data_IF_449288241714
#
_entry.id   IF_449288241714
#
_cell.length_a   1.000
_cell.length_b   1.000
_cell.length_c   1.000
_cell.angle_alpha   90.00
_cell.angle_beta   90.00
_cell.angle_gamma   90.00
#
_symmetry.space_group_name_H-M   'P 1'
#
loop_
_entity.id
_entity.type
_entity.pdbx_description
1 polymer ?
#
# COMPACT_ATOMS: atom_id res chain seq x y z
N UNK A 1 -7.52 -23.53 -12.86
CA UNK A 1 -9.00 -22.93 -11.99
C UNK A 1 -9.27 -24.28 -11.03
N UNK A 2 -8.96 -24.60 -10.22
CA UNK A 2 -9.17 -25.93 -9.58
C UNK A 2 -10.55 -25.86 -8.74
N UNK A 3 -11.32 -24.76 -8.73
CA UNK A 3 -12.95 -25.17 -9.07
C UNK A 3 -13.63 -25.70 -10.39
N UNK A 4 -13.43 -24.76 -10.94
CA UNK A 4 -13.95 -25.18 -12.44
C UNK A 4 -13.54 -26.52 -13.21
N UNK A 5 -12.20 -27.10 -12.52
CA UNK A 5 -11.60 -28.06 -13.10
C UNK A 5 -12.28 -29.19 -11.97
N UNK A 6 -13.26 -28.72 -10.48
CA UNK A 6 -13.61 -30.07 -10.04
C UNK A 6 -15.63 -29.79 -10.81
N UNK A 7 -15.55 -28.57 -11.32
CA UNK A 7 -16.95 -28.88 -11.41
C UNK A 7 -17.13 -29.34 -13.29
N UNK A 8 -16.06 -29.19 -14.02
CA UNK A 8 -16.19 -29.92 -15.56
C UNK A 8 -16.15 -31.63 -15.41
N UNK A 9 -14.65 -32.16 -14.15
CA UNK A 9 -14.84 -33.35 -13.61
C UNK A 9 -15.75 -34.15 -13.74
N UNK A 10 -16.80 -33.17 -12.67
CA UNK A 10 -17.93 -33.61 -12.29
C UNK A 10 -18.95 -33.92 -13.92
N UNK A 11 -19.01 -33.10 -14.11
CA UNK A 11 -20.28 -32.82 -15.42
C UNK A 11 -19.75 -33.62 -15.91
N UNK A 12 -18.57 -34.30 -16.65
CA UNK A 12 -18.15 -35.29 -17.74
C UNK A 12 -18.41 -36.59 -16.46
N UNK A 13 -18.34 -37.04 -15.33
CA UNK A 13 -18.16 -38.48 -14.50
C UNK A 13 -20.03 -38.21 -14.70
N UNK A 14 -20.99 -37.60 -14.59
CA UNK A 14 -22.46 -37.99 -14.95
C UNK A 14 -23.01 -38.18 -16.13
N UNK A 15 -21.75 -38.05 -17.04
CA UNK A 15 -22.54 -38.80 -18.56
C UNK A 15 -22.52 -40.40 -18.28
N UNK A 16 -21.53 -40.61 -17.23
CA UNK A 16 -21.12 -42.56 -17.24
C UNK A 16 -22.49 -43.05 -16.53
N UNK A 17 -23.63 -42.72 -16.48
CA UNK A 17 -24.48 -43.16 -15.31
C UNK A 17 -23.89 -43.84 -14.21
N UNK A 18 -23.97 -42.93 -13.00
CA UNK A 18 -23.75 -43.84 -11.66
C UNK A 18 -24.56 -43.43 -10.17
N UNK A 19 -24.46 -44.20 -9.71
CA UNK A 19 -25.40 -44.55 -8.26
C UNK A 19 -26.25 -43.31 -8.17
N UNK A 20 -27.56 -43.33 -7.82
CA UNK A 20 -28.26 -41.98 -6.96
C UNK A 20 -27.60 -42.01 -5.47
N UNK A 21 -26.77 -42.52 -4.83
CA UNK A 21 -26.16 -42.31 -3.62
C UNK A 21 -24.51 -41.14 -4.04
N UNK A 22 -23.97 -41.41 -5.18
CA UNK A 22 -23.05 -41.08 -5.31
C UNK A 22 -23.33 -39.20 -5.58
N UNK A 23 -24.66 -39.12 -6.51
CA UNK A 23 -25.52 -37.90 -6.81
C UNK A 23 -25.43 -37.22 -5.50
N UNK A 24 -26.47 -37.71 -4.42
CA UNK A 24 -26.98 -37.49 -3.47
C UNK A 24 -25.94 -36.37 -2.33
N UNK A 25 -24.59 -37.25 -2.06
CA UNK A 25 -23.41 -36.25 -1.77
C UNK A 25 -22.40 -35.66 -2.42
N UNK A 26 -22.96 -35.51 -3.69
CA UNK A 26 -22.02 -34.43 -4.31
C UNK A 26 -22.62 -33.38 -4.63
N UNK A 27 -24.01 -33.10 -4.63
CA UNK A 27 -25.31 -32.13 -4.25
C UNK A 27 -25.10 -31.64 -3.34
N UNK A 28 -24.57 -31.96 -1.85
CA UNK A 28 -23.98 -31.82 -0.81
C UNK A 28 -22.46 -30.69 -0.74
N UNK A 29 -22.05 -31.62 -1.32
CA UNK A 29 -20.67 -31.03 -1.21
C UNK A 29 -20.37 -29.31 -2.26
N UNK A 30 -21.23 -29.49 -3.42
CA UNK A 30 -21.78 -28.42 -4.19
C UNK A 30 -22.51 -27.17 -3.76
N UNK A 31 -23.69 -27.41 -2.91
CA UNK A 31 -23.80 -26.17 -1.92
C UNK A 31 -22.88 -26.33 -1.04
N UNK A 32 -22.18 -26.75 -0.56
CA UNK A 32 -21.01 -26.50 0.42
C UNK A 32 -19.57 -25.73 0.04
N UNK A 33 -19.24 -26.01 -0.94
CA UNK A 33 -18.05 -25.37 -1.92
C UNK A 33 -19.10 -23.86 -1.99
N UNK A 34 -20.20 -23.64 -2.83
CA UNK A 34 -20.96 -22.61 -3.05
C UNK A 34 -20.95 -21.44 -1.63
N UNK A 35 -21.74 -22.27 -0.58
CA UNK A 35 -21.60 -21.45 0.76
C UNK A 35 -19.73 -20.95 1.09
N UNK A 36 -19.15 -21.55 0.84
CA UNK A 36 -17.45 -21.05 1.14
C UNK A 36 -16.89 -20.25 0.27
N UNK A 37 -17.57 -20.38 -0.79
CA UNK A 37 -17.28 -18.87 -1.98
C UNK A 37 -18.13 -18.03 -1.69
N UNK A 38 -19.19 -18.06 -1.31
CA UNK A 38 -19.84 -16.82 -0.68
C UNK A 38 -19.14 -16.35 0.57
N UNK A 39 -19.17 -16.94 1.35
CA UNK A 39 -18.47 -16.77 2.72
C UNK A 39 -16.72 -15.90 2.32
N UNK A 40 -16.44 -16.66 1.45
CA UNK A 40 -14.89 -15.81 1.01
C UNK A 40 -14.65 -14.44 0.86
N UNK A 41 -16.17 -14.45 -0.87
CA UNK A 41 -16.36 -13.10 -1.07
C UNK A 41 -16.58 -12.42 0.27
N UNK A 42 -17.58 -12.64 1.23
CA UNK A 42 -17.83 -11.54 1.92
C UNK A 42 -16.95 -11.04 2.59
N UNK A 43 -15.60 -11.78 3.17
CA UNK A 43 -14.51 -11.80 3.66
C UNK A 43 -13.28 -10.78 2.79
N UNK A 44 -13.33 -10.94 1.47
CA UNK A 44 -12.46 -10.17 0.50
C UNK A 44 -13.14 -8.98 0.93
N UNK A 45 -14.38 -8.50 0.32
CA UNK A 45 -15.08 -7.46 0.62
C UNK A 45 -15.08 -6.80 1.54
N UNK A 46 -15.03 -7.77 2.83
CA UNK A 46 -13.95 -6.73 3.89
C UNK A 46 -12.67 -6.03 4.01
N UNK A 47 -12.01 -7.07 3.54
CA UNK A 47 -10.73 -6.81 3.61
C UNK A 47 -10.02 -5.52 2.60
N UNK A 48 -10.99 -5.43 1.54
CA UNK A 48 -10.75 -4.42 0.65
C UNK A 48 -11.62 -2.96 1.15
N UNK A 49 -12.57 -3.17 2.04
CA UNK A 49 -12.42 -1.71 2.66
C UNK A 49 -11.90 -1.47 3.80
N UNK A 50 -11.26 -2.26 4.47
CA UNK A 50 -10.25 -2.02 5.67
C UNK A 50 -9.22 -1.79 5.01
N UNK A 51 -8.70 -2.23 4.03
CA UNK A 51 -7.68 -1.93 2.95
C UNK A 51 -7.25 -0.27 2.49
N UNK A 52 -8.64 -0.35 2.30
CA UNK A 52 -9.04 1.35 1.27
C UNK A 52 -8.75 2.46 2.62
N UNK A 53 -9.55 2.36 3.62
CA UNK A 53 -9.22 2.94 4.96
C UNK A 53 -7.83 3.17 5.31
N UNK A 54 -7.01 1.99 5.10
CA UNK A 54 -5.42 2.35 5.71
C UNK A 54 -4.74 2.84 4.46
N UNK A 55 -5.16 2.53 3.11
CA UNK A 55 -4.14 3.66 1.87
C UNK A 55 -5.11 4.47 2.49
N UNK A 56 -5.91 5.43 2.44
CA UNK A 56 -6.43 6.70 2.74
C UNK A 56 -6.04 7.49 3.87
N UNK A 57 -5.28 6.86 5.37
CA UNK A 57 -4.81 7.18 6.26
C UNK A 57 -3.60 7.56 6.32
N UNK A 58 -2.87 6.43 5.23
CA UNK A 58 -1.43 6.47 4.95
C UNK A 58 -1.23 7.54 4.37
N UNK A 59 -2.30 7.63 2.96
CA UNK A 59 -1.90 9.04 2.39
C UNK A 59 -1.88 10.66 2.45
N UNK A 60 -3.13 10.00 3.25
CA UNK A 60 -3.46 11.59 4.20
C UNK A 60 -1.76 12.40 5.19
N UNK A 61 -1.27 11.06 6.00
CA UNK A 61 -0.65 11.07 7.27
C UNK A 61 1.02 11.76 5.89
N UNK A 62 0.97 10.75 4.62
CA UNK A 62 2.17 11.38 3.85
C UNK A 62 1.82 12.82 3.82
N UNK A 63 0.66 12.95 2.72
CA UNK A 63 0.78 14.63 2.49
C UNK A 63 1.05 15.74 3.64
N UNK A 64 0.47 15.55 4.65
CA UNK A 64 1.00 16.01 6.12
C UNK A 64 2.50 16.19 6.12
N UNK A 65 3.06 15.28 6.11
CA UNK A 65 4.86 15.04 5.97
C UNK A 65 5.47 15.80 4.91
N UNK A 66 4.93 15.90 3.67
CA UNK A 66 5.14 16.32 2.44
C UNK A 66 5.15 17.93 2.39
N UNK A 67 3.87 18.66 2.75
CA UNK A 67 3.78 19.70 3.45
C UNK A 67 4.43 20.55 4.19
N UNK A 68 4.68 20.06 5.16
CA UNK A 68 5.52 19.97 6.44
C UNK A 68 7.17 20.31 5.87
N UNK A 69 7.60 19.08 4.79
CA UNK A 69 8.71 18.96 4.25
C UNK A 69 8.83 20.64 3.35
N UNK A 70 8.08 20.37 2.50
CA UNK A 70 8.29 21.38 1.19
C UNK A 70 8.13 22.96 2.00
N UNK A 71 6.90 23.34 3.08
CA UNK A 71 7.12 24.21 3.58
C UNK A 71 8.34 25.20 4.09
N UNK A 72 9.10 24.08 4.16
CA UNK A 72 10.15 24.49 5.07
C UNK A 72 11.60 24.18 4.49
N UNK A 73 11.61 23.57 3.19
CA UNK A 73 12.38 23.32 1.97
C UNK A 73 12.28 25.13 1.59
N UNK A 74 11.41 25.83 0.62
CA UNK A 74 11.23 26.91 0.39
C UNK A 74 11.25 27.97 1.16
N UNK A 75 11.27 28.17 2.61
CA UNK A 75 11.41 28.93 3.36
C UNK A 75 12.89 29.43 3.82
N UNK A 76 13.50 30.00 2.92
CA UNK A 76 14.85 30.98 2.33
C UNK A 76 14.58 32.53 1.92
N UNK A 77 15.34 33.11 2.70
CA UNK A 77 15.73 34.74 1.78
C UNK A 77 16.05 34.47 0.69
N UNK A 78 15.90 35.53 0.04
CA UNK A 78 16.52 36.03 -1.00
C UNK A 78 17.97 35.87 -1.63
N UNK A 79 19.18 35.73 -1.25
CA UNK A 79 20.40 35.13 -0.99
C UNK A 79 20.43 33.69 -0.52
N UNK A 80 19.73 33.43 -0.40
CA UNK A 80 19.55 31.95 0.82
C UNK A 80 20.73 31.90 1.89
N UNK A 81 20.87 33.20 2.37
CA UNK A 81 21.65 33.08 3.04
C UNK A 81 20.68 32.83 4.91
N UNK A 82 19.43 33.04 4.60
CA UNK A 82 18.52 32.34 5.84
C UNK A 82 17.76 31.60 4.98
N UNK A 83 17.63 30.34 5.82
CA UNK A 83 16.83 28.83 5.46
C UNK A 83 16.39 28.49 6.83
N UNK A 84 15.39 27.66 6.38
CA UNK A 84 14.83 27.19 7.63
C UNK A 84 15.04 25.43 7.28
N UNK A 85 15.60 25.12 6.49
CA UNK A 85 16.15 23.61 6.30
C UNK A 85 17.30 23.89 4.98
N UNK A 86 18.43 22.79 5.82
CA UNK A 86 19.75 22.80 5.08
C UNK A 86 20.89 22.99 6.10
N UNK A 87 21.62 22.43 5.86
CA UNK A 87 22.80 21.90 6.53
C UNK A 87 24.01 23.48 6.23
N UNK A 88 24.55 24.09 6.93
CA UNK A 88 25.70 25.34 6.37
C UNK A 88 24.79 26.22 5.38
N UNK A 89 23.89 25.92 4.56
CA UNK A 89 23.67 26.47 3.38
C UNK A 89 21.92 26.34 3.16
N UNK A 90 21.07 26.64 2.23
CA UNK A 90 20.07 25.99 2.16
C UNK A 90 19.72 25.14 1.32
N UNK A 91 19.12 23.95 2.21
CA UNK A 91 18.69 22.43 1.40
C UNK A 91 18.07 22.93 -0.20
N UNK A 92 18.91 21.67 -1.30
CA UNK A 92 18.69 21.73 -2.49
C UNK A 92 17.49 20.29 -2.56
N UNK A 93 16.92 20.23 -3.69
CA UNK A 93 16.06 19.02 -4.47
C UNK A 93 17.15 17.65 -4.35
N UNK A 94 17.96 17.78 -4.82
CA UNK A 94 19.18 16.76 -4.68
C UNK A 94 19.71 16.42 -2.99
N UNK A 95 19.64 17.24 -2.14
CA UNK A 95 19.77 16.71 -0.79
C UNK A 95 19.01 16.18 -0.16
N UNK A 96 17.44 15.93 -0.74
CA UNK A 96 16.02 14.97 -0.15
C UNK A 96 15.64 14.28 -1.33
N UNK A 97 16.19 13.63 -2.20
CA UNK A 97 15.95 12.87 -2.80
C UNK A 97 14.32 12.02 -2.68
N UNK A 98 14.75 11.44 -1.31
CA UNK A 98 13.61 10.66 -0.95
C UNK A 98 12.11 11.63 -0.96
N UNK A 99 12.09 12.69 -1.20
CA UNK A 99 10.97 13.56 -0.93
C UNK A 99 10.80 13.94 -2.53
N UNK A 100 11.80 14.93 -3.32
CA UNK A 100 11.81 14.93 -4.46
C UNK A 100 12.55 14.73 -5.78
N UNK A 101 11.80 14.04 -6.67
CA UNK A 101 12.02 13.46 -7.98
C UNK A 101 12.61 14.57 -9.21
N UNK A 102 11.76 15.80 -8.80
CA UNK A 102 12.57 17.08 -9.72
C UNK A 102 13.74 17.99 -9.56
N UNK A 103 13.94 19.21 -9.67
CA UNK A 103 15.08 19.54 -9.69
C UNK A 103 14.30 20.97 -8.87
N UNK A 104 13.23 20.86 -8.23
CA UNK A 104 12.40 22.33 -7.12
C UNK A 104 11.86 21.59 -5.77
N UNK A 105 11.14 22.73 -5.15
CA UNK A 105 10.33 22.54 -4.34
C UNK A 105 9.06 22.45 -4.44
N UNK A 106 8.52 21.95 -5.77
CA UNK A 106 7.13 22.29 -6.23
C UNK A 106 6.76 21.32 -5.66
N UNK A 107 4.74 21.31 -5.56
CA UNK A 107 4.18 20.11 -5.76
C UNK A 107 4.50 19.12 -6.57
N UNK A 108 4.57 19.11 -7.66
CA UNK A 108 5.14 18.51 -9.09
C UNK A 108 6.34 18.02 -9.48
N UNK A 109 7.41 17.87 -8.07
CA UNK A 109 8.59 17.65 -7.86
C UNK A 109 8.37 16.82 -7.11
N UNK A 110 7.31 16.48 -6.07
CA UNK A 110 7.10 15.53 -5.30
C UNK A 110 7.21 14.13 -5.59
N UNK A 111 7.76 12.85 -5.30
CA UNK A 111 8.09 12.08 -5.06
C UNK A 111 6.02 11.06 -5.35
N UNK A 112 5.41 10.75 -6.40
CA UNK A 112 4.47 10.09 -6.74
C UNK A 112 4.01 8.59 -6.38
N UNK A 113 3.21 8.21 -5.54
CA UNK A 113 3.15 7.09 -5.35
C UNK A 113 3.13 5.79 -6.35
N UNK A 114 2.26 6.27 -7.52
CA UNK A 114 2.32 5.67 -8.36
C UNK A 114 3.52 5.52 -9.23
N UNK A 115 4.58 5.86 -8.79
CA UNK A 115 6.08 6.22 -9.53
C UNK A 115 6.82 5.34 -8.97
N UNK A 116 7.23 5.89 -8.00
CA UNK A 116 7.99 5.13 -6.62
C UNK A 116 7.92 4.33 -5.78
N UNK A 117 6.57 3.66 -6.50
CA UNK A 117 6.14 1.94 -5.23
C UNK A 117 6.97 0.81 -5.30
N UNK A 118 7.80 0.81 -4.28
CA UNK A 118 8.75 -0.37 -3.92
C UNK A 118 7.80 -1.65 -4.04
N UNK A 119 8.47 -2.62 -4.71
CA UNK A 119 8.04 -4.07 -5.27
C UNK A 119 8.33 -4.32 -3.87
N UNK A 120 9.37 -4.06 -2.58
CA UNK A 120 9.41 -4.84 -1.18
C UNK A 120 8.47 -4.12 -0.58
N UNK A 121 7.50 -4.50 0.42
CA UNK A 121 6.46 -4.11 1.45
C UNK A 121 7.61 -3.34 2.41
N UNK A 122 7.53 -2.48 2.43
CA UNK A 122 8.42 -1.46 3.72
C UNK A 122 8.05 -2.07 5.19
N UNK A 123 8.93 -2.44 6.71
CA UNK A 123 8.56 -2.49 7.30
C UNK A 123 8.10 -1.37 8.21
N UNK A 124 6.76 -1.47 8.20
CA UNK A 124 6.29 -0.22 9.09
C UNK A 124 6.42 0.46 10.21
N UNK A 125 6.55 -0.63 10.93
CA UNK A 125 7.25 0.44 12.54
C UNK A 125 8.54 -0.02 12.18
N UNK A 126 9.07 -0.43 11.59
CA UNK A 126 10.73 -0.12 11.84
C UNK A 126 10.84 1.81 10.63
N UNK A 127 10.28 1.62 10.10
CA UNK A 127 10.02 3.23 8.97
C UNK A 127 9.58 4.42 9.84
N UNK A 128 8.52 4.06 10.89
CA UNK A 128 8.08 4.79 12.29
C UNK A 128 9.47 4.95 13.16
N UNK A 129 10.10 3.36 13.26
CA UNK A 129 10.97 4.12 14.63
C UNK A 129 12.29 4.82 14.44
N UNK A 130 12.51 4.90 13.00
CA UNK A 130 13.46 5.31 12.41
C UNK A 130 13.69 7.33 12.19
N UNK A 131 12.18 7.79 12.25
CA UNK A 131 11.99 9.08 12.65
C UNK A 131 11.57 9.75 13.88
N UNK A 132 11.99 8.92 15.15
CA UNK A 132 11.97 9.34 16.27
C UNK A 132 12.93 10.23 16.73
N UNK A 133 13.38 10.93 17.76
CA UNK A 133 13.78 11.78 18.15
C UNK A 133 15.13 10.61 19.00
N UNK A 134 14.45 9.65 19.64
CA UNK A 134 15.95 8.95 20.08
C UNK A 134 17.22 8.50 18.71
N UNK A 135 16.35 8.70 17.73
CA UNK A 135 17.31 7.79 16.19
C UNK A 135 17.68 9.27 15.78
N UNK A 136 16.84 10.50 15.64
CA UNK A 136 17.90 11.86 15.08
C UNK A 136 18.08 12.63 15.58
N UNK A 137 18.31 11.93 17.14
CA UNK A 137 18.44 13.57 18.00
C UNK A 137 20.03 14.04 17.86
N UNK A 138 20.74 13.77 17.43
CA UNK A 138 22.57 14.11 16.87
C UNK A 138 22.37 15.20 15.76
N UNK A 139 21.11 14.90 14.92
CA UNK A 139 21.05 16.06 13.91
C UNK A 139 20.31 17.40 14.54
N UNK A 140 19.73 17.56 15.99
CA UNK A 140 19.53 18.32 16.77
C UNK A 140 20.57 19.34 17.44
N UNK A 141 21.45 19.16 17.83
CA UNK A 141 22.56 19.56 18.67
C UNK A 141 23.86 19.77 17.32
#
# INVERSE_FOLDING_TARGET
MKLLEWQSKFIQSKSKGSDTEACKITGLLFRQVRKEIEKARAEVEKFEEEASKAAAFAVNSAGRLDEFITVFANAKGSDSSYFCLGDGSAAKPEDSRDCFSGTDFREESLDDIRESASAQEPNFFSAIKSIKYSKLSSHFT
#
